data_IF_984620208666
#
_entry.id   IF_984620208666
#
_cell.length_a   1.000
_cell.length_b   1.000
_cell.length_c   1.000
_cell.angle_alpha   90.00
_cell.angle_beta   90.00
_cell.angle_gamma   90.00
#
_symmetry.space_group_name_H-M   'P 1'
#
loop_
_entity.id
_entity.type
_entity.pdbx_description
1 polymer ?
#
# COMPACT_ATOMS: atom_id res chain seq x y z
N UNK A 1 25.98 -27.88 20.30
CA UNK A 1 25.73 -27.68 19.00
C UNK A 1 24.10 -27.31 19.04
N UNK A 2 24.07 -25.86 18.19
CA UNK A 2 22.83 -25.45 18.09
C UNK A 2 22.72 -25.53 16.25
N UNK A 3 21.68 -26.52 15.89
CA UNK A 3 21.47 -26.91 14.68
C UNK A 3 20.59 -25.73 13.98
N UNK A 4 21.30 -25.28 12.93
CA UNK A 4 21.44 -23.80 12.45
C UNK A 4 20.22 -24.46 11.56
N UNK A 5 18.68 -24.16 11.77
CA UNK A 5 17.51 -24.34 10.81
C UNK A 5 17.56 -23.25 9.90
N UNK A 6 17.75 -23.98 8.63
CA UNK A 6 17.88 -23.58 7.29
C UNK A 6 16.49 -22.93 7.25
N UNK A 7 16.90 -21.58 6.59
CA UNK A 7 15.32 -20.90 6.43
C UNK A 7 15.06 -21.22 5.12
N UNK A 8 13.79 -21.68 4.78
CA UNK A 8 12.93 -21.78 3.53
C UNK A 8 13.98 -20.71 2.27
N UNK A 9 14.37 -20.59 1.71
CA UNK A 9 14.96 -20.04 0.27
C UNK A 9 13.30 -19.54 -0.39
N UNK A 10 12.62 -18.15 -0.28
CA UNK A 10 11.61 -17.89 -0.58
C UNK A 10 11.86 -18.01 -2.43
N UNK A 11 11.46 -18.91 -3.53
CA UNK A 11 11.68 -19.17 -4.33
C UNK A 11 10.66 -17.29 -5.16
N UNK A 12 11.52 -16.58 -5.97
CA UNK A 12 10.32 -15.89 -6.27
C UNK A 12 9.79 -15.81 -7.58
N UNK A 13 8.42 -16.54 -7.61
CA UNK A 13 7.58 -16.90 -8.09
C UNK A 13 7.26 -15.38 -9.19
N UNK A 14 8.17 -15.46 -10.22
CA UNK A 14 7.63 -14.61 -10.79
C UNK A 14 6.17 -14.68 -11.75
N UNK A 15 5.49 -13.11 -10.59
CA UNK A 15 4.27 -13.60 -11.65
C UNK A 15 4.26 -12.67 -13.10
N UNK A 16 3.28 -13.99 -13.55
CA UNK A 16 3.09 -14.09 -14.83
C UNK A 16 2.43 -12.78 -15.21
N UNK A 17 1.71 -12.00 -14.77
CA UNK A 17 1.04 -10.88 -15.03
C UNK A 17 1.62 -9.82 -15.01
N UNK A 18 2.95 -10.06 -14.61
CA UNK A 18 3.28 -8.39 -14.27
C UNK A 18 4.53 -8.06 -15.94
N UNK A 19 3.66 -6.61 -15.61
CA UNK A 19 4.50 -6.20 -16.64
C UNK A 19 5.88 -6.04 -17.28
N UNK A 20 6.30 -6.72 -18.49
CA UNK A 20 7.74 -7.33 -18.55
C UNK A 20 8.21 -8.14 -18.56
N UNK A 21 6.92 -9.26 -17.99
CA UNK A 21 7.48 -10.73 -17.75
C UNK A 21 8.15 -11.72 -19.25
N UNK A 22 7.53 -11.12 -20.35
CA UNK A 22 8.42 -11.37 -21.84
C UNK A 22 7.26 -12.05 -22.54
N UNK A 23 6.09 -12.60 -22.00
CA UNK A 23 4.93 -13.31 -22.37
C UNK A 23 4.26 -12.33 -23.54
N UNK A 24 4.28 -12.76 -24.44
CA UNK A 24 3.18 -12.02 -25.35
C UNK A 24 2.03 -12.35 -25.17
N UNK A 25 1.10 -13.02 -24.64
CA UNK A 25 -0.28 -13.40 -23.87
C UNK A 25 -0.83 -12.52 -23.19
N UNK A 26 0.40 -12.08 -21.98
CA UNK A 26 0.60 -11.01 -21.06
C UNK A 26 0.36 -9.79 -21.59
N UNK A 27 1.50 -9.55 -22.27
CA UNK A 27 1.62 -8.66 -22.68
C UNK A 27 0.57 -7.70 -23.50
N UNK A 28 -0.28 -8.16 -24.31
CA UNK A 28 -1.32 -8.15 -24.97
C UNK A 28 -2.59 -8.11 -24.02
N UNK A 29 -2.90 -8.57 -23.14
CA UNK A 29 -3.93 -8.55 -22.13
C UNK A 29 -3.73 -7.10 -21.72
N UNK A 30 -2.55 -6.83 -21.17
CA UNK A 30 -2.28 -5.06 -20.47
C UNK A 30 -2.42 -4.62 -21.82
N UNK A 31 -2.30 -4.51 -22.52
CA UNK A 31 -2.29 -3.61 -23.90
C UNK A 31 -3.90 -3.96 -24.06
N UNK A 32 -4.96 -4.56 -24.02
CA UNK A 32 -6.49 -4.54 -23.87
C UNK A 32 -6.51 -3.76 -23.01
N UNK A 33 -6.25 -4.00 -21.63
CA UNK A 33 -6.77 -3.53 -20.62
C UNK A 33 -6.76 -1.59 -20.88
N UNK A 34 -5.16 -1.39 -21.05
CA UNK A 34 -4.82 0.20 -21.41
C UNK A 34 -6.00 0.89 -22.32
N UNK A 35 -6.34 0.20 -23.48
CA UNK A 35 -6.92 0.31 -24.72
C UNK A 35 -8.57 0.85 -23.87
N UNK A 36 -8.72 -0.38 -22.94
CA UNK A 36 -10.50 -0.34 -22.26
C UNK A 36 -10.19 1.10 -21.41
N UNK A 37 -9.53 1.69 -21.04
CA UNK A 37 -9.23 2.87 -20.03
C UNK A 37 -9.24 4.00 -20.88
N UNK A 38 -8.65 3.75 -22.04
CA UNK A 38 -8.97 5.26 -22.91
C UNK A 38 -9.79 5.33 -23.50
N UNK A 39 -10.39 4.05 -24.43
CA UNK A 39 -11.92 4.20 -24.86
C UNK A 39 -12.87 4.61 -23.36
N UNK A 40 -12.88 3.99 -22.34
CA UNK A 40 -13.86 5.01 -21.28
C UNK A 40 -13.71 6.29 -21.06
N UNK A 41 -12.32 6.63 -20.75
CA UNK A 41 -12.13 8.28 -20.65
C UNK A 41 -12.58 8.78 -21.76
N UNK A 42 -12.68 8.61 -23.22
CA UNK A 42 -13.26 9.17 -24.48
C UNK A 42 -14.20 9.26 -24.18
N UNK A 43 -15.02 8.33 -23.98
CA UNK A 43 -16.75 8.15 -23.26
C UNK A 43 -17.35 8.94 -22.68
N UNK A 44 -16.66 9.48 -21.79
CA UNK A 44 -16.94 10.69 -20.64
C UNK A 44 -17.42 11.67 -20.95
N UNK A 45 -16.73 12.10 -21.96
CA UNK A 45 -16.82 13.56 -23.26
C UNK A 45 -18.61 13.62 -24.01
N UNK A 46 -18.44 12.11 -24.30
CA UNK A 46 -19.69 11.79 -25.21
C UNK A 46 -21.13 12.04 -24.47
N UNK A 47 -20.48 11.67 -22.74
CA UNK A 47 -21.55 10.98 -21.98
C UNK A 47 -22.08 12.70 -21.11
N UNK A 48 -21.32 13.86 -21.27
CA UNK A 48 -21.46 14.85 -20.94
C UNK A 48 -21.14 14.70 -19.35
N UNK A 49 -20.29 14.64 -19.11
CA UNK A 49 -19.44 14.12 -17.95
C UNK A 49 -19.16 15.52 -17.58
N UNK A 50 -19.23 15.95 -15.87
CA UNK A 50 -19.55 17.35 -15.31
C UNK A 50 -18.08 17.03 -15.12
N UNK A 51 -17.35 18.82 -15.17
CA UNK A 51 -15.88 18.76 -14.72
C UNK A 51 -15.99 18.20 -13.00
N UNK A 52 -16.57 18.44 -12.48
CA UNK A 52 -16.68 18.16 -10.93
C UNK A 52 -16.07 16.36 -10.97
N UNK A 53 -16.65 16.36 -11.65
CA UNK A 53 -16.74 14.18 -12.19
C UNK A 53 -15.28 14.34 -12.65
N UNK A 54 -15.23 15.02 -13.83
CA UNK A 54 -13.46 14.70 -14.19
C UNK A 54 -12.47 14.82 -13.14
N UNK A 55 -12.79 15.98 -12.18
CA UNK A 55 -11.63 16.41 -11.30
C UNK A 55 -11.51 14.83 -10.29
N UNK A 56 -12.89 14.33 -10.00
CA UNK A 56 -12.20 13.26 -9.18
C UNK A 56 -12.21 12.17 -10.32
N UNK A 57 -12.21 11.37 -11.06
CA UNK A 57 -11.87 10.93 -11.90
C UNK A 57 -10.34 10.22 -12.00
N UNK A 58 -10.07 12.00 -12.50
CA UNK A 58 -8.65 12.38 -12.86
C UNK A 58 -7.81 12.31 -12.10
N UNK A 59 -8.19 12.47 -10.85
CA UNK A 59 -7.02 12.19 -9.36
C UNK A 59 -6.91 11.13 -8.94
N UNK A 60 -8.25 10.69 -8.53
CA UNK A 60 -8.64 8.81 -8.56
C UNK A 60 -7.50 8.01 -9.09
N UNK A 61 -7.74 8.20 -10.45
CA UNK A 61 -6.48 7.47 -11.27
C UNK A 61 -5.10 7.88 -11.39
N UNK A 62 -4.59 9.11 -10.89
CA UNK A 62 -3.65 9.38 -10.70
C UNK A 62 -3.31 8.87 -9.39
N UNK A 63 -3.68 9.10 -8.51
CA UNK A 63 -3.77 8.59 -7.26
C UNK A 63 -3.36 6.83 -6.70
N UNK A 64 -4.20 6.31 -7.51
CA UNK A 64 -3.69 4.81 -7.92
C UNK A 64 -2.97 4.88 -8.76
N UNK A 65 -2.63 5.09 -9.62
CA UNK A 65 -1.14 4.67 -10.87
C UNK A 65 0.06 5.10 -9.40
N UNK A 66 0.11 6.46 -8.63
CA UNK A 66 1.18 6.54 -7.91
C UNK A 66 1.31 5.02 -7.30
N UNK A 67 0.34 4.97 -6.51
CA UNK A 67 0.44 3.91 -5.37
C UNK A 67 0.61 2.35 -6.05
N UNK A 68 0.17 1.98 -7.14
CA UNK A 68 0.39 1.23 -8.17
C UNK A 68 1.95 0.89 -7.98
N UNK A 69 2.58 2.33 -8.67
CA UNK A 69 4.68 2.27 -8.88
C UNK A 69 4.88 2.38 -7.95
N UNK A 70 4.72 2.82 -6.56
CA UNK A 70 5.74 2.55 -5.40
C UNK A 70 5.50 1.52 -4.85
N UNK A 71 3.95 0.65 -4.48
CA UNK A 71 4.35 -1.00 -4.20
C UNK A 71 4.44 -1.51 -4.88
N UNK A 72 5.21 -1.96 -6.37
CA UNK A 72 5.10 -2.67 -7.27
C UNK A 72 6.45 -3.36 -6.85
N UNK A 73 7.09 -2.81 -6.32
CA UNK A 73 8.62 -3.55 -6.01
C UNK A 73 8.69 -4.37 -4.97
N UNK A 74 7.25 -4.34 -4.34
CA UNK A 74 7.06 -5.07 -3.44
C UNK A 74 5.76 -6.43 -4.00
N UNK A 75 5.48 -6.54 -4.36
CA UNK A 75 4.61 -7.74 -5.20
C UNK A 75 5.33 -8.62 -5.10
N UNK A 76 4.62 -10.32 -4.32
CA UNK A 76 5.62 -11.32 -3.55
C UNK A 76 5.48 -11.16 -2.60
N UNK A 77 5.83 -9.78 -1.83
CA UNK A 77 5.68 -10.10 -0.48
C UNK A 77 4.38 -10.27 0.48
N UNK A 78 4.65 -11.02 1.14
CA UNK A 78 3.91 -11.11 2.24
C UNK A 78 3.25 -9.80 3.45
N UNK A 79 2.44 -9.22 2.86
CA UNK A 79 1.98 -7.99 3.73
C UNK A 79 0.58 -8.09 4.37
N UNK A 80 0.81 -7.66 5.77
CA UNK A 80 -0.13 -7.54 6.51
C UNK A 80 -0.59 -5.74 6.80
N UNK A 81 -1.95 -6.00 7.02
CA UNK A 81 -2.89 -4.35 7.29
C UNK A 81 -2.30 -4.49 8.62
N UNK A 82 -2.31 -3.11 9.84
CA UNK A 82 -2.26 -2.66 10.40
C UNK A 82 -3.68 -1.89 10.49
N UNK A 83 -4.78 -2.33 11.26
CA UNK A 83 -5.88 -0.75 11.74
C UNK A 83 -5.72 -0.71 13.34
N UNK A 84 -6.11 0.76 13.41
CA UNK A 84 -6.52 1.30 15.26
C UNK A 84 -6.81 2.49 14.96
N UNK A 85 -6.97 2.62 16.73
CA UNK A 85 -7.17 4.03 17.12
C UNK A 85 -6.01 4.76 16.96
N UNK A 86 -5.65 5.92 16.60
CA UNK A 86 -4.70 7.27 16.43
C UNK A 86 -4.63 7.81 17.52
N UNK A 87 -5.54 7.52 18.68
CA UNK A 87 -5.23 7.85 20.19
C UNK A 87 -4.79 7.13 21.23
N UNK A 88 -4.10 6.18 20.82
CA UNK A 88 -3.81 4.85 21.80
C UNK A 88 -2.57 5.19 22.05
N UNK A 89 -2.26 5.47 23.31
CA UNK A 89 -1.00 5.97 24.32
C UNK A 89 -0.33 4.99 24.28
N UNK A 90 1.04 5.71 24.28
CA UNK A 90 2.06 4.33 24.25
C UNK A 90 2.15 3.27 25.51
N UNK A 91 1.79 3.66 26.98
CA UNK A 91 1.85 2.90 27.81
C UNK A 91 0.29 2.32 27.83
N UNK A 92 -0.05 2.23 26.47
CA UNK A 92 -1.48 1.18 26.62
C UNK A 92 -0.79 -0.20 26.37
N UNK A 93 -1.63 -1.55 27.03
CA UNK A 93 -1.12 -2.73 26.44
C UNK A 93 -1.37 -2.68 24.86
N UNK A 94 -2.48 -2.62 24.25
CA UNK A 94 -2.57 -2.34 22.94
C UNK A 94 -1.51 -2.17 22.40
N UNK A 95 -1.05 -0.64 22.45
CA UNK A 95 0.15 -0.40 22.07
C UNK A 95 1.25 -1.34 21.68
N UNK A 96 1.75 -1.22 23.00
CA UNK A 96 2.41 -2.56 23.33
C UNK A 96 2.40 -3.81 22.89
N UNK A 97 1.19 -4.43 22.57
CA UNK A 97 0.62 -5.88 21.58
C UNK A 97 0.93 -5.47 20.48
N UNK A 98 0.73 -4.16 19.78
CA UNK A 98 0.57 -3.48 18.65
C UNK A 98 2.42 -3.52 17.82
N UNK A 99 2.82 -3.04 19.05
CA UNK A 99 4.78 -3.37 18.84
C UNK A 99 5.77 -4.72 18.22
N UNK A 100 4.79 -5.63 19.42
CA UNK A 100 5.32 -6.82 19.66
C UNK A 100 4.57 -7.64 18.06
N UNK A 101 3.23 -7.38 17.72
CA UNK A 101 3.14 -8.02 16.57
C UNK A 101 3.82 -7.32 14.93
N UNK A 102 4.31 -6.07 15.73
CA UNK A 102 4.95 -5.85 14.18
C UNK A 102 6.05 -6.31 14.18
N UNK A 103 6.97 -6.51 15.45
CA UNK A 103 7.88 -6.96 15.52
C UNK A 103 8.34 -7.90 14.60
N UNK A 104 6.82 -8.96 15.12
CA UNK A 104 6.80 -10.98 14.92
C UNK A 104 6.92 -11.08 13.37
N UNK A 105 5.84 -9.97 12.67
CA UNK A 105 6.09 -10.07 11.12
C UNK A 105 6.96 -9.42 10.80
N UNK A 106 7.84 -8.76 10.84
CA UNK A 106 9.17 -8.46 10.60
C UNK A 106 10.14 -9.13 10.52
N UNK A 107 10.03 -9.86 11.80
CA UNK A 107 10.80 -11.32 11.45
C UNK A 107 10.32 -12.37 10.55
N UNK A 108 9.33 -12.53 10.29
CA UNK A 108 9.09 -13.40 9.49
C UNK A 108 9.19 -12.96 8.53
N UNK A 109 9.51 -11.94 7.61
CA UNK A 109 9.52 -10.99 6.45
C UNK A 109 8.54 -10.50 6.12
N UNK A 110 7.59 -10.12 6.93
CA UNK A 110 6.29 -9.64 6.45
C UNK A 110 6.72 -7.96 6.09
N UNK A 111 5.76 -7.19 5.82
CA UNK A 111 5.91 -5.73 5.36
C UNK A 111 4.61 -5.69 6.24
N UNK A 112 4.80 -4.70 7.12
CA UNK A 112 3.23 -4.18 8.45
C UNK A 112 3.05 -2.84 6.73
N UNK A 113 1.78 -3.16 6.85
CA UNK A 113 0.84 -1.32 5.93
C UNK A 113 0.10 -1.14 7.17
N UNK A 114 -0.04 0.16 7.02
CA UNK A 114 -0.98 0.56 7.88
C UNK A 114 -1.07 2.32 7.66
N UNK A 115 -2.25 2.69 7.78
CA UNK A 115 -2.74 4.31 7.71
C UNK A 115 -1.49 5.44 8.14
N UNK A 116 -0.15 5.27 8.40
CA UNK A 116 0.55 5.96 8.92
C UNK A 116 0.60 7.27 10.08
N UNK A 117 -0.74 6.89 10.45
CA UNK A 117 -1.05 7.83 11.72
C UNK A 117 -0.41 7.24 12.97
N UNK A 118 -0.47 8.50 14.22
CA UNK A 118 -0.34 7.84 15.20
C UNK A 118 -1.06 6.42 16.01
N UNK A 119 -0.78 5.96 17.34
CA UNK A 119 -1.40 5.25 17.86
C UNK A 119 -1.07 4.02 17.73
N UNK A 120 -2.10 3.17 17.08
CA UNK A 120 -1.69 1.59 17.12
C UNK A 120 -1.05 1.95 15.51
N UNK A 121 -1.38 2.78 14.76
CA UNK A 121 -0.27 2.80 13.75
C UNK A 121 0.93 2.49 13.89
N UNK A 122 1.07 3.55 14.11
CA UNK A 122 2.49 3.71 14.54
C UNK A 122 3.38 2.58 15.60
N UNK A 123 2.03 2.21 16.76
CA UNK A 123 2.60 1.48 17.20
C UNK A 123 3.64 -0.22 16.20
N UNK A 124 2.55 -0.23 15.34
CA UNK A 124 2.81 -1.46 14.69
C UNK A 124 4.08 -1.12 13.58
N UNK A 125 4.29 0.23 12.87
CA UNK A 125 5.42 0.40 12.68
C UNK A 125 6.80 0.12 13.05
N UNK A 126 6.40 0.79 14.80
CA UNK A 126 7.89 1.24 15.29
C UNK A 126 8.13 -0.37 15.94
N UNK A 127 7.41 -1.28 15.64
CA UNK A 127 7.86 -2.91 15.86
C UNK A 127 8.24 -3.81 14.93
N UNK A 128 7.78 -3.22 13.51
CA UNK A 128 8.32 -3.55 12.15
C UNK A 128 9.40 -3.15 11.63
N UNK A 129 9.98 -1.93 12.02
CA UNK A 129 11.33 -0.71 11.95
C UNK A 129 10.71 -0.27 10.56
N UNK A 130 11.49 0.62 10.04
CA UNK A 130 10.83 1.51 9.02
C UNK A 130 11.47 0.83 7.61
N UNK A 131 12.02 -0.26 7.28
CA UNK A 131 12.51 -1.32 6.42
C UNK A 131 11.29 -1.92 6.23
N UNK A 132 10.73 -2.51 6.97
CA UNK A 132 9.27 -3.28 6.82
C UNK A 132 7.87 -2.62 6.92
N UNK A 133 8.33 -1.57 6.87
CA UNK A 133 6.87 -0.57 7.02
C UNK A 133 6.69 0.35 5.72
N UNK A 134 5.24 -0.10 5.32
CA UNK A 134 4.37 0.70 4.22
C UNK A 134 3.31 1.73 4.85
N UNK A 135 2.96 2.41 4.19
CA UNK A 135 2.13 3.70 4.59
C UNK A 135 0.98 3.83 3.38
N UNK A 136 -0.26 4.42 3.40
CA UNK A 136 -1.06 4.85 3.12
C UNK A 136 -1.55 5.56 4.06
N UNK A 137 -1.09 6.86 3.99
CA UNK A 137 -1.80 7.58 4.35
C UNK A 137 -3.55 9.04 3.56
N UNK A 138 -4.11 9.50 4.48
CA UNK A 138 -5.21 10.24 3.92
C UNK A 138 -4.56 11.44 4.43
N UNK A 139 -4.73 12.76 2.82
CA UNK A 139 -4.33 13.85 2.88
C UNK A 139 -5.72 14.49 3.59
N UNK A 140 -6.00 15.09 5.58
CA UNK A 140 -6.95 15.83 5.65
C UNK A 140 -6.86 17.22 5.97
N UNK A 141 -7.53 18.17 5.72
CA UNK A 141 -7.07 19.75 5.87
C UNK A 141 -6.63 20.12 7.32
N UNK A 142 -6.56 19.17 8.20
CA UNK A 142 -6.41 19.28 9.53
C UNK A 142 -5.61 18.72 10.77
N UNK A 143 -5.41 17.33 10.15
CA UNK A 143 -4.55 16.36 10.72
C UNK A 143 -3.58 15.36 9.30
N UNK A 144 -2.05 15.92 9.22
CA UNK A 144 -1.68 15.32 8.24
C UNK A 144 0.07 14.27 8.45
N UNK A 145 -0.04 14.70 9.33
CA UNK A 145 1.87 14.13 9.69
C UNK A 145 1.90 12.97 9.49
N UNK A 146 2.09 12.16 8.88
CA UNK A 146 2.61 10.55 9.21
C UNK A 146 3.46 10.20 10.45
N UNK A 147 3.74 9.19 11.16
CA UNK A 147 4.12 9.01 12.05
C UNK A 147 5.67 8.94 11.66
N UNK A 148 6.76 8.99 12.78
CA UNK A 148 8.24 9.21 12.57
C UNK A 148 8.35 8.21 12.20
N UNK A 149 8.19 6.84 12.68
CA UNK A 149 8.98 5.87 11.65
C UNK A 149 8.97 5.62 9.96
N UNK A 150 7.78 5.81 9.67
CA UNK A 150 7.35 6.23 8.09
C UNK A 150 7.88 7.22 7.08
N UNK A 151 7.73 8.22 8.34
CA UNK A 151 7.77 9.88 7.62
C UNK A 151 8.97 9.82 6.94
N UNK A 152 8.36 10.52 5.11
CA UNK A 152 9.35 10.89 3.94
C UNK A 152 9.86 9.46 3.35
N UNK A 153 9.19 8.36 4.23
CA UNK A 153 10.01 6.84 3.37
C UNK A 153 9.73 6.83 1.82
N UNK A 154 9.94 6.35 0.90
CA UNK A 154 9.54 6.26 -0.52
C UNK A 154 8.02 5.21 -0.44
N UNK A 155 8.02 4.38 0.55
CA UNK A 155 7.02 3.48 0.62
C UNK A 155 5.51 4.22 1.60
N UNK A 156 5.85 5.37 1.46
CA UNK A 156 4.54 6.11 2.14
C UNK A 156 3.48 6.36 0.66
N UNK A 157 2.48 6.30 0.52
CA UNK A 157 2.03 7.09 -0.38
C UNK A 157 0.62 8.30 0.69
N UNK A 158 0.42 9.51 -0.08
CA UNK A 158 -0.49 10.13 0.14
C UNK A 158 -1.81 9.93 -0.52
N UNK A 159 -2.72 10.32 -0.33
CA UNK A 159 -4.23 9.88 -0.63
C UNK A 159 -5.17 10.70 -0.29
N UNK A 160 -6.19 11.41 -1.39
CA UNK A 160 -6.77 12.62 -1.00
C UNK A 160 -8.52 11.35 -0.66
N UNK A 161 -8.52 10.30 -1.65
CA UNK A 161 -9.75 10.17 -1.10
C UNK A 161 -9.50 9.05 -0.56
N UNK A 162 -10.98 8.28 0.65
CA UNK A 162 -10.98 7.10 1.50
C UNK A 162 -11.10 5.86 0.30
N UNK A 163 -11.70 6.48 -0.88
CA UNK A 163 -12.25 4.82 -1.76
C UNK A 163 -11.07 4.85 -2.12
N UNK A 164 -10.27 5.50 -2.53
CA UNK A 164 -9.07 4.66 -3.39
C UNK A 164 -8.08 4.42 -2.10
N UNK A 165 -8.02 5.08 -0.98
CA UNK A 165 -7.20 4.57 -0.12
C UNK A 165 -7.77 3.27 0.64
N UNK A 166 -8.96 2.89 0.30
CA UNK A 166 -9.59 1.62 0.87
C UNK A 166 -9.18 0.50 -0.19
N UNK A 167 -9.51 0.92 -1.62
CA UNK A 167 -8.90 0.09 -2.82
C UNK A 167 -7.72 -0.30 -2.28
N UNK A 168 -6.63 0.33 -2.07
CA UNK A 168 -4.90 -0.35 -1.87
C UNK A 168 -5.35 -0.75 -0.82
N UNK A 169 -5.32 -0.94 0.43
CA UNK A 169 -5.60 -2.06 1.50
C UNK A 169 -6.27 -3.28 0.88
N UNK A 170 -7.16 -3.13 0.44
CA UNK A 170 -8.13 -4.56 0.36
C UNK A 170 -7.15 -5.17 -1.31
N UNK A 171 -6.48 -4.67 -1.95
CA UNK A 171 -5.87 -5.36 -2.94
C UNK A 171 -3.99 -5.66 -2.25
N UNK A 172 -3.61 -4.69 -1.83
CA UNK A 172 -2.22 -5.31 -0.90
C UNK A 172 -2.44 -6.60 0.13
#
# INVERSE_FOLDING_TARGET
>A
MAEKESRPEFQDKQNPDAPGSGDPKSEKRIGDLIERIQDSAEKLRVDNTSRGDLKILSRALRELRYAFKVFSPYRGHRIVTVFGSARTPPDDPAYVQAIDFGRRMATEGWFVLTGAASGIMEAGHRGAGREQSMGLNIMLPFEQDSNPIIRGDHKLVHMKYFFTRKLMFVKE
#
